data_IF_162982216154
#
_entry.id   IF_162982216154
#
_cell.length_a   1.000
_cell.length_b   1.000
_cell.length_c   1.000
_cell.angle_alpha   90.00
_cell.angle_beta   90.00
_cell.angle_gamma   90.00
#
_symmetry.space_group_name_H-M   'P 1'
#
loop_
_entity.id
_entity.type
_entity.pdbx_description
1 polymer ?
#
# COMPACT_ATOMS: atom_id res chain seq x y z
N UNK A 1 -4.89 0.17 -2.06
CA UNK A 1 -4.26 -0.81 -1.25
C UNK A 1 -5.29 -2.01 -1.33
N UNK A 2 -4.18 -3.00 -0.37
CA UNK A 2 -5.11 -4.29 -0.30
C UNK A 2 -4.55 -4.84 1.10
N UNK A 3 -4.93 -6.58 1.48
CA UNK A 3 -4.85 -7.09 2.41
C UNK A 3 -4.24 -8.16 2.27
N UNK A 4 -3.16 -8.92 2.78
CA UNK A 4 -2.76 -10.76 2.47
C UNK A 4 -2.47 -11.54 4.00
N UNK A 5 -2.56 -12.41 4.25
CA UNK A 5 -2.60 -13.09 5.26
C UNK A 5 -1.03 -13.21 6.17
N UNK A 6 0.10 -12.87 4.83
CA UNK A 6 1.28 -13.05 5.29
C UNK A 6 2.06 -11.82 4.54
N UNK A 7 3.20 -11.60 4.59
CA UNK A 7 4.14 -10.51 4.48
C UNK A 7 4.32 -10.88 2.76
N UNK A 8 4.09 -12.00 2.72
CA UNK A 8 4.91 -12.81 1.20
C UNK A 8 3.82 -13.46 0.75
N UNK A 9 2.04 -12.83 1.38
CA UNK A 9 1.44 -14.03 0.67
C UNK A 9 0.72 -13.02 -0.58
N UNK A 10 1.35 -12.36 -1.31
CA UNK A 10 0.73 -11.59 -2.91
C UNK A 10 0.02 -10.08 -2.37
N UNK A 11 0.34 -9.89 -1.52
CA UNK A 11 0.22 -8.15 -1.31
C UNK A 11 0.48 -7.42 -2.41
N UNK A 12 1.86 -7.78 -2.90
CA UNK A 12 2.36 -6.45 -4.02
C UNK A 12 1.54 -7.40 -5.36
N UNK A 13 1.72 -8.18 -5.71
CA UNK A 13 1.15 -8.45 -6.94
C UNK A 13 0.00 -8.30 -7.10
N UNK A 14 -1.04 -8.22 -6.18
CA UNK A 14 -2.27 -8.02 -6.06
C UNK A 14 -2.63 -6.39 -6.22
N UNK A 15 -1.37 -5.63 -5.33
CA UNK A 15 -2.02 -4.34 -5.83
C UNK A 15 -1.36 -4.27 -7.44
N UNK A 16 -0.24 -4.61 -7.70
CA UNK A 16 -0.04 -4.95 -9.29
C UNK A 16 -0.90 -5.61 -10.47
N UNK A 17 -1.63 -6.14 -10.00
CA UNK A 17 -2.67 -6.61 -10.70
C UNK A 17 -3.80 -5.70 -10.92
N UNK A 18 -4.29 -5.41 -9.44
CA UNK A 18 -5.36 -4.08 -9.58
C UNK A 18 -5.11 -2.71 -10.49
N UNK A 19 -3.87 -2.41 -10.75
CA UNK A 19 -3.31 -1.58 -11.73
C UNK A 19 -3.65 -1.77 -13.03
N UNK A 20 -3.78 -3.14 -13.63
CA UNK A 20 -3.82 -3.41 -14.94
C UNK A 20 -5.33 -2.92 -15.65
N UNK A 21 -6.42 -2.74 -14.80
CA UNK A 21 -7.65 -2.18 -15.35
C UNK A 21 -7.93 -0.74 -15.40
N UNK A 22 -7.17 -0.12 -13.85
CA UNK A 22 -7.42 1.11 -13.83
C UNK A 22 -6.27 1.63 -14.84
N UNK A 23 -5.51 1.44 -15.58
CA UNK A 23 -4.45 1.74 -16.30
C UNK A 23 -5.19 2.26 -17.54
N UNK A 24 -6.32 0.95 -18.37
CA UNK A 24 -7.33 1.13 -19.52
C UNK A 24 -8.51 2.35 -19.37
N UNK A 25 -8.62 2.69 -18.09
CA UNK A 25 -9.19 4.26 -18.03
C UNK A 25 -8.52 5.34 -17.75
N UNK A 26 -7.17 5.42 -17.85
CA UNK A 26 -6.13 6.29 -18.17
C UNK A 26 -5.59 7.16 -16.55
N UNK A 27 -5.77 6.43 -15.49
CA UNK A 27 -5.50 6.69 -14.14
C UNK A 27 -3.99 7.28 -14.22
N UNK A 28 -3.84 7.10 -13.38
CA UNK A 28 -2.18 7.99 -13.18
C UNK A 28 -2.04 7.36 -12.11
N UNK A 29 -0.65 6.28 -12.03
CA UNK A 29 -0.70 5.48 -10.67
C UNK A 29 0.29 6.02 -10.22
N UNK A 30 0.46 6.28 -8.60
CA UNK A 30 1.80 6.72 -7.62
C UNK A 30 2.15 5.67 -6.95
N UNK A 31 3.15 5.50 -6.41
CA UNK A 31 3.98 4.55 -5.33
C UNK A 31 4.25 5.67 -4.27
N UNK A 32 4.69 4.44 -3.28
CA UNK A 32 4.73 5.07 -1.66
C UNK A 32 6.34 5.48 -2.21
N UNK A 33 7.12 6.16 -2.41
CA UNK A 33 8.28 6.35 -2.23
C UNK A 33 9.31 5.82 -0.68
N UNK A 34 10.54 5.57 -1.00
CA UNK A 34 11.14 5.03 0.22
C UNK A 34 12.04 6.02 0.90
N UNK A 35 11.07 7.15 0.01
CA UNK A 35 11.23 8.68 1.34
C UNK A 35 10.16 8.61 2.42
N UNK A 36 9.46 7.60 2.61
CA UNK A 36 8.76 6.97 3.55
C UNK A 36 9.69 6.16 4.29
N UNK A 37 10.15 6.61 5.85
CA UNK A 37 10.95 5.38 6.40
C UNK A 37 10.56 3.74 6.92
N UNK A 38 9.35 4.08 7.01
CA UNK A 38 8.63 2.97 7.44
C UNK A 38 8.27 2.27 6.34
N UNK A 39 8.35 2.28 5.40
CA UNK A 39 8.57 1.81 4.18
C UNK A 39 9.94 0.09 4.14
N UNK A 40 10.90 0.93 4.40
CA UNK A 40 12.02 0.12 4.55
C UNK A 40 12.21 -0.85 5.62
N UNK A 41 11.01 -0.21 7.01
CA UNK A 41 11.14 -0.83 8.56
C UNK A 41 10.27 -1.71 8.82
N UNK A 42 9.09 -1.93 7.58
CA UNK A 42 7.91 -2.75 8.07
C UNK A 42 8.56 -3.85 8.07
N UNK A 43 7.69 -4.84 9.27
CA UNK A 43 7.64 -5.80 9.14
C UNK A 43 6.20 -7.10 9.05
N UNK A 44 5.43 -6.25 8.44
CA UNK A 44 3.91 -6.80 8.12
C UNK A 44 3.54 -6.18 6.43
N UNK A 45 2.55 -5.28 6.46
CA UNK A 45 2.10 -4.59 5.38
C UNK A 45 2.42 -3.39 5.12
N UNK A 46 2.51 -2.48 3.96
CA UNK A 46 3.19 -1.86 2.86
C UNK A 46 4.79 -1.97 1.71
N UNK A 47 4.14 -1.35 0.85
CA UNK A 47 5.17 -1.81 -0.44
C UNK A 47 5.31 -0.55 -1.01
N UNK A 48 6.18 -0.79 -2.01
CA UNK A 48 6.30 0.86 -2.73
C UNK A 48 5.32 0.93 -3.88
N UNK A 49 4.42 -0.66 -4.39
CA UNK A 49 3.40 -0.24 -4.99
C UNK A 49 1.76 -0.10 -4.02
N UNK A 50 1.64 0.09 -3.22
CA UNK A 50 0.79 0.89 -2.43
C UNK A 50 0.72 0.48 -0.98
N UNK A 51 -0.08 0.96 -0.26
CA UNK A 51 -0.44 0.34 1.34
C UNK A 51 -1.15 -1.13 1.67
N UNK A 52 -0.55 -2.07 2.53
CA UNK A 52 -0.93 -2.69 2.61
C UNK A 52 -1.28 -3.00 3.86
N UNK A 53 -1.85 -4.60 4.41
CA UNK A 53 -1.82 -4.83 6.06
C UNK A 53 -1.98 -6.26 5.47
N UNK A 54 -1.06 -6.44 6.61
CA UNK A 54 -1.15 -8.07 7.10
C UNK A 54 -1.86 -8.96 8.13
N UNK A 55 -2.64 -9.79 7.70
CA UNK A 55 -3.99 -10.06 8.53
C UNK A 55 -3.55 -11.13 9.71
N UNK A 56 -2.17 -11.95 9.09
CA UNK A 56 -2.29 -13.01 9.56
C UNK A 56 -3.24 -14.04 8.99
N UNK A 57 -2.76 -15.48 9.75
CA UNK A 57 -3.12 -16.99 9.28
C UNK A 57 -4.36 -17.58 10.37
N UNK A 58 -5.20 -17.87 10.19
CA UNK A 58 -5.82 -18.94 11.00
C UNK A 58 -6.22 -18.02 12.02
N UNK A 59 -6.65 -18.78 12.69
CA UNK A 59 -7.35 -18.29 14.51
C UNK A 59 -6.87 -16.73 14.94
N UNK A 60 -5.54 -16.18 14.16
CA UNK A 60 -4.63 -15.68 14.88
C UNK A 60 -4.88 -14.18 13.30
N UNK A 61 -4.92 -12.86 13.81
CA UNK A 61 -5.74 -12.05 13.38
C UNK A 61 -5.00 -10.59 13.97
N UNK A 62 -3.72 -9.88 13.00
CA UNK A 62 -3.52 -8.97 13.54
C UNK A 62 -4.13 -7.71 13.03
N UNK A 63 -4.20 -7.11 14.08
CA UNK A 63 -4.34 -5.38 14.05
C UNK A 63 -3.81 -4.71 12.80
N UNK A 64 -3.99 -3.36 12.48
CA UNK A 64 -3.34 -2.50 11.89
C UNK A 64 -1.96 -2.17 12.23
N UNK A 65 -1.06 -2.42 12.21
CA UNK A 65 0.51 -2.34 12.61
C UNK A 65 0.39 -0.35 12.47
N UNK A 66 1.35 -0.04 13.23
CA UNK A 66 1.95 1.35 13.37
C UNK A 66 2.37 1.65 11.85
N UNK A 67 3.68 0.84 11.68
CA UNK A 67 4.06 1.03 9.89
C UNK A 67 2.83 1.54 8.83
N UNK A 68 2.26 0.34 9.25
CA UNK A 68 1.20 0.26 7.59
C UNK A 68 0.53 1.54 8.46
N UNK A 69 -0.03 2.16 9.29
CA UNK A 69 -1.25 3.08 9.62
C UNK A 69 -0.21 4.20 8.84
N UNK A 70 1.24 4.39 9.22
CA UNK A 70 1.86 5.50 8.92
C UNK A 70 2.05 5.52 7.35
N UNK A 71 2.20 4.03 6.50
CA UNK A 71 2.30 4.13 5.33
C UNK A 71 1.24 4.68 4.73
N UNK A 72 0.00 4.62 5.02
CA UNK A 72 -1.17 4.03 4.22
C UNK A 72 -1.44 6.15 4.46
N UNK A 73 -1.60 6.60 5.91
CA UNK A 73 -1.10 8.32 5.94
C UNK A 73 -0.31 8.70 4.66
N UNK A 74 0.37 8.55 4.72
CA UNK A 74 1.59 9.00 4.09
C UNK A 74 1.66 9.07 2.31
N UNK A 75 1.12 7.71 1.95
CA UNK A 75 0.30 7.68 0.57
C UNK A 75 -0.77 8.06 0.61
N UNK A 76 -1.42 8.48 1.09
CA UNK A 76 -3.14 9.44 1.39
C UNK A 76 -2.44 11.08 1.05
N UNK A 77 -1.55 11.58 2.26
CA UNK A 77 -1.03 12.79 1.71
C UNK A 77 -0.54 13.34 0.44
N UNK A 78 0.53 11.90 -0.11
CA UNK A 78 0.86 12.06 -1.19
C UNK A 78 0.17 12.43 -2.60
N UNK A 79 -0.78 11.45 -2.57
CA UNK A 79 -2.25 11.87 -3.44
C UNK A 79 -2.82 12.39 -3.68
N UNK A 80 -2.95 13.18 -2.50
CA UNK A 80 -3.98 14.92 -2.30
C UNK A 80 -3.01 15.48 -3.03
N UNK A 81 -1.55 15.77 -2.48
CA UNK A 81 -0.75 17.24 -3.01
C UNK A 81 -0.33 16.82 -4.29
N UNK A 82 -0.41 15.68 -5.01
CA UNK A 82 -0.56 15.55 -6.12
C UNK A 82 -2.05 15.30 -7.48
N UNK A 83 -2.78 15.64 -6.45
CA UNK A 83 -4.37 15.63 -7.21
C UNK A 83 -4.38 17.06 -7.35
N UNK A 84 -4.40 18.09 -5.80
CA UNK A 84 -3.99 19.69 -6.08
C UNK A 84 -3.41 19.79 -7.55
N UNK A 85 -1.89 19.39 -7.63
CA UNK A 85 -1.09 19.65 -8.65
C UNK A 85 -1.57 19.50 -10.19
N UNK A 86 -2.53 18.67 -10.29
CA UNK A 86 -2.98 18.28 -11.96
C UNK A 86 -4.39 18.77 -11.56
N UNK A 87 -5.20 19.40 -10.84
CA UNK A 87 -6.20 19.80 -11.18
C UNK A 87 -6.44 21.38 -11.97
#
# INVERSE_FOLDING_TARGET
FCSSSSMHGGQESTLLSMMIPLLHHGMVITGVPYSVRELGATRSGGSPYGPSHVTGEGKTFFKLSQDEVTIARKAGERIARLALKLS
#
